data_IF_449916655095
#
_entry.id   IF_449916655095
#
_cell.length_a   1.000
_cell.length_b   1.000
_cell.length_c   1.000
_cell.angle_alpha   90.00
_cell.angle_beta   90.00
_cell.angle_gamma   90.00
#
_symmetry.space_group_name_H-M   'P 1'
#
loop_
_entity.id
_entity.type
_entity.pdbx_description
1 polymer ?
#
# COMPACT_ATOMS: atom_id res chain seq x y z
N UNK A 1 -22.80 -25.87 36.52
CA UNK A 1 -21.66 -26.99 36.05
C UNK A 1 -21.30 -25.53 34.51
N UNK A 2 -21.75 -24.92 33.89
CA UNK A 2 -21.60 -24.58 32.80
C UNK A 2 -20.40 -23.30 32.72
N UNK A 3 -21.03 -22.55 34.13
CA UNK A 3 -20.29 -21.35 34.49
C UNK A 3 -18.49 -21.45 34.68
N UNK A 4 -18.40 -22.63 35.24
CA UNK A 4 -17.46 -23.04 35.81
C UNK A 4 -16.05 -23.74 34.65
N UNK A 5 -17.01 -24.27 34.19
CA UNK A 5 -16.38 -24.49 32.67
C UNK A 5 -15.76 -23.71 31.63
N UNK A 6 -16.54 -22.80 31.40
CA UNK A 6 -16.27 -21.43 30.52
C UNK A 6 -15.21 -20.53 31.44
N UNK A 7 -15.50 -20.12 32.78
CA UNK A 7 -14.28 -19.89 33.66
C UNK A 7 -13.09 -20.35 32.97
N UNK A 8 -13.05 -21.82 32.95
CA UNK A 8 -11.52 -22.87 32.81
C UNK A 8 -11.06 -22.30 31.74
N UNK A 9 -12.40 -22.58 30.47
CA UNK A 9 -12.20 -22.42 29.03
C UNK A 9 -11.02 -21.35 29.23
N UNK A 10 -11.53 -19.99 29.63
CA UNK A 10 -11.13 -18.52 29.41
C UNK A 10 -9.75 -19.05 29.92
N UNK A 11 -9.64 -19.45 31.35
CA UNK A 11 -8.16 -19.20 31.85
C UNK A 11 -7.22 -19.83 30.89
N UNK A 12 -7.49 -20.76 30.06
CA UNK A 12 -7.12 -22.18 29.46
C UNK A 12 -6.35 -21.64 28.01
N UNK A 13 -7.32 -20.54 27.78
CA UNK A 13 -6.95 -19.61 26.49
C UNK A 13 -5.96 -18.35 26.49
N UNK A 14 -6.25 -17.61 27.97
CA UNK A 14 -5.46 -16.73 28.48
C UNK A 14 -4.09 -17.15 28.74
N UNK A 15 -3.79 -18.48 29.19
CA UNK A 15 -2.60 -19.00 29.11
C UNK A 15 -1.66 -19.21 27.91
N UNK A 16 -2.84 -19.99 27.29
CA UNK A 16 -1.78 -20.58 25.62
C UNK A 16 -1.78 -19.17 24.82
N UNK A 17 -2.72 -18.22 24.95
CA UNK A 17 -2.13 -16.84 24.26
C UNK A 17 -1.33 -16.48 24.84
N UNK A 18 -0.89 -16.22 26.09
CA UNK A 18 -0.03 -15.90 26.62
C UNK A 18 1.63 -16.15 26.51
N UNK A 19 1.48 -17.98 26.75
CA UNK A 19 2.70 -18.88 25.89
C UNK A 19 2.87 -18.36 24.98
N UNK A 20 2.32 -18.49 23.39
CA UNK A 20 2.12 -17.78 22.10
C UNK A 20 3.08 -17.05 22.09
N UNK A 21 2.24 -15.97 22.34
CA UNK A 21 2.62 -14.40 22.66
C UNK A 21 5.02 -13.99 22.95
N UNK A 22 4.50 -14.52 24.44
CA UNK A 22 5.96 -14.91 24.89
C UNK A 22 6.65 -15.38 24.25
N UNK A 23 6.32 -16.95 23.85
CA UNK A 23 7.79 -17.86 22.72
C UNK A 23 7.95 -17.09 21.32
N UNK A 24 6.81 -16.11 20.60
CA UNK A 24 7.16 -15.95 19.53
C UNK A 24 7.77 -14.21 19.62
N UNK A 25 7.87 -13.70 20.43
CA UNK A 25 8.42 -12.77 20.83
C UNK A 25 9.67 -12.92 20.50
N UNK A 26 10.91 -13.75 21.43
CA UNK A 26 12.07 -14.55 21.06
C UNK A 26 12.40 -14.94 19.82
N UNK A 27 11.68 -15.48 19.27
CA UNK A 27 11.51 -15.74 17.45
C UNK A 27 11.67 -14.56 16.78
N UNK A 28 10.65 -13.89 16.88
CA UNK A 28 10.68 -13.07 16.07
C UNK A 28 11.57 -11.80 16.30
N UNK A 29 11.93 -11.53 16.98
CA UNK A 29 13.05 -10.58 17.79
C UNK A 29 14.56 -11.40 17.09
N UNK A 30 14.74 -12.41 16.99
CA UNK A 30 15.98 -13.09 16.17
C UNK A 30 15.82 -13.78 14.60
N UNK A 31 14.58 -13.63 14.29
CA UNK A 31 14.88 -14.28 12.67
C UNK A 31 13.84 -13.30 12.09
N UNK A 32 14.52 -12.69 11.43
CA UNK A 32 13.81 -11.67 10.17
C UNK A 32 12.99 -12.31 9.19
N UNK A 33 13.70 -13.68 8.93
CA UNK A 33 12.26 -14.48 8.13
C UNK A 33 11.35 -14.97 8.40
N UNK A 34 11.09 -15.11 9.93
CA UNK A 34 9.93 -14.99 10.75
C UNK A 34 9.34 -13.92 10.85
N UNK A 35 10.23 -12.63 10.71
CA UNK A 35 8.93 -11.59 10.54
C UNK A 35 8.07 -11.61 9.19
N UNK A 36 9.11 -11.32 8.11
CA UNK A 36 8.92 -11.58 6.94
C UNK A 36 7.41 -12.22 6.38
N UNK A 37 7.31 -13.73 7.05
CA UNK A 37 6.37 -14.83 6.91
C UNK A 37 5.41 -14.27 7.70
N UNK A 38 5.10 -13.68 9.09
CA UNK A 38 4.12 -12.98 9.65
C UNK A 38 3.46 -11.90 8.56
N UNK A 39 4.50 -10.60 8.34
CA UNK A 39 3.63 -10.19 7.18
C UNK A 39 3.24 -10.29 6.24
N UNK A 40 3.78 -11.72 5.16
CA UNK A 40 3.44 -12.16 4.21
C UNK A 40 1.38 -12.84 4.58
N UNK A 41 1.92 -13.74 6.02
CA UNK A 41 0.79 -14.05 6.38
C UNK A 41 -0.77 -12.93 6.72
N UNK A 42 -0.39 -11.84 7.25
CA UNK A 42 -1.02 -10.19 7.04
C UNK A 42 -1.67 -10.03 5.64
N UNK A 43 -0.87 -10.40 4.85
CA UNK A 43 -1.13 -9.92 3.58
C UNK A 43 -2.14 -10.90 2.78
N UNK A 44 -1.97 -11.91 3.04
CA UNK A 44 -2.42 -13.11 2.60
C UNK A 44 -3.92 -13.45 3.39
N UNK A 45 -4.22 -13.07 4.78
CA UNK A 45 -5.61 -13.36 5.32
C UNK A 45 -5.98 -11.79 5.21
N UNK A 46 -5.62 -10.65 4.27
CA UNK A 46 -6.14 -8.95 4.26
C UNK A 46 -6.83 -9.59 2.85
N UNK A 47 -5.93 -10.35 1.90
CA UNK A 47 -6.63 -10.17 0.35
C UNK A 47 -7.18 -11.24 0.04
N UNK A 48 -7.37 -12.59 1.68
CA UNK A 48 -8.24 -13.60 1.31
C UNK A 48 -7.73 -14.85 0.01
N UNK A 49 -5.88 -14.38 0.02
CA UNK A 49 -5.22 -15.06 -1.54
C UNK A 49 -4.96 -16.61 -0.62
N UNK A 50 -6.04 -17.75 0.06
CA UNK A 50 -5.48 -18.66 0.34
C UNK A 50 -5.37 -19.77 -0.82
N UNK A 51 -4.63 -20.92 -1.14
CA UNK A 51 -4.10 -21.68 -1.84
C UNK A 51 -5.29 -23.00 -1.27
N UNK A 52 -6.42 -22.75 -0.64
CA UNK A 52 -7.03 -23.73 -0.04
C UNK A 52 -8.99 -23.45 -0.64
N UNK A 53 -9.92 -23.89 -1.29
CA UNK A 53 -10.65 -23.24 -2.18
C UNK A 53 -12.23 -23.22 -1.67
N UNK A 54 -12.41 -22.98 0.04
CA UNK A 54 -13.50 -23.30 0.46
C UNK A 54 -13.67 -21.95 0.95
N UNK A 55 -13.32 -21.00 1.38
CA UNK A 55 -13.92 -19.41 1.79
C UNK A 55 -13.18 -18.50 1.32
N UNK A 56 -12.87 -17.62 0.25
CA UNK A 56 -12.19 -16.39 0.49
C UNK A 56 -12.74 -15.75 0.79
N UNK A 57 -12.17 -15.70 2.51
CA UNK A 57 -12.92 -14.89 3.50
C UNK A 57 -11.76 -13.65 3.68
N UNK A 58 -11.54 -13.01 2.79
CA UNK A 58 -10.48 -11.87 3.13
C UNK A 58 -10.84 -11.02 4.25
N UNK A 59 -10.12 -9.60 4.34
CA UNK A 59 -10.39 -8.37 5.11
C UNK A 59 -10.16 -8.61 6.47
N UNK A 60 -10.29 -7.10 6.92
CA UNK A 60 -9.68 -6.94 8.16
C UNK A 60 -9.97 -8.00 9.30
N UNK A 61 -11.61 -8.47 9.14
CA UNK A 61 -12.11 -9.80 10.04
C UNK A 61 -11.37 -11.09 9.82
N UNK A 62 -10.82 -11.82 8.79
CA UNK A 62 -9.95 -12.22 8.87
C UNK A 62 -8.25 -12.06 9.11
N UNK A 63 -7.55 -11.00 9.50
CA UNK A 63 -6.51 -10.19 9.60
C UNK A 63 -6.56 -10.66 11.41
N UNK A 64 -7.21 -9.92 11.66
CA UNK A 64 -7.74 -10.42 13.32
C UNK A 64 -8.64 -11.05 14.14
N UNK A 65 -8.69 -11.96 13.18
CA UNK A 65 -9.44 -13.69 13.85
C UNK A 65 -10.83 -13.08 14.24
N UNK A 66 -11.05 -12.29 13.10
CA UNK A 66 -12.83 -12.10 13.41
C UNK A 66 -13.73 -12.79 12.19
N UNK A 67 -14.07 -13.21 12.16
CA UNK A 67 -14.85 -14.10 10.53
C UNK A 67 -15.79 -15.64 10.93
N UNK A 68 -16.71 -15.61 10.37
CA UNK A 68 -17.29 -16.60 10.18
C UNK A 68 -16.79 -18.19 9.48
N UNK A 69 -16.02 -18.71 10.29
CA UNK A 69 -14.74 -19.60 9.91
C UNK A 69 -14.22 -20.39 10.87
N UNK A 70 -13.70 -19.64 12.60
CA UNK A 70 -13.19 -20.23 13.54
C UNK A 70 -13.99 -21.66 13.49
N UNK A 71 -15.14 -21.92 13.16
CA UNK A 71 -15.61 -23.69 13.17
C UNK A 71 -14.87 -24.53 12.58
N UNK A 72 -14.48 -24.21 10.85
CA UNK A 72 -14.41 -25.86 10.16
C UNK A 72 -13.39 -26.60 10.23
N UNK A 73 -12.14 -25.80 11.23
CA UNK A 73 -11.45 -26.94 11.55
C UNK A 73 -11.33 -27.35 13.32
N UNK A 74 -11.57 -28.02 14.07
CA UNK A 74 -11.56 -29.10 14.84
C UNK A 74 -10.59 -29.19 15.99
N UNK A 75 -9.69 -27.85 15.78
CA UNK A 75 -8.66 -27.69 16.58
C UNK A 75 -8.02 -26.15 16.83
N UNK A 76 -7.11 -26.30 17.61
CA UNK A 76 -6.32 -25.09 18.39
C UNK A 76 -6.66 -23.73 17.77
N UNK A 77 -6.96 -22.85 17.19
CA UNK A 77 -7.34 -21.61 16.42
C UNK A 77 -5.87 -21.14 16.16
N UNK A 78 -5.15 -21.17 15.03
CA UNK A 78 -4.09 -20.25 14.76
C UNK A 78 -4.49 -18.73 15.44
N UNK A 79 -3.37 -18.39 16.49
CA UNK A 79 -3.44 -16.58 16.55
C UNK A 79 -4.03 -15.94 15.44
N UNK A 80 -4.63 -15.06 14.73
CA UNK A 80 -4.74 -14.19 13.76
C UNK A 80 -3.41 -13.63 13.39
N UNK A 81 -2.53 -13.64 12.04
CA UNK A 81 -1.50 -13.31 12.39
C UNK A 81 -1.60 -11.32 11.96
N UNK A 82 -2.70 -11.05 12.28
CA UNK A 82 -2.62 -8.98 12.74
C UNK A 82 -2.58 -9.36 14.19
N UNK A 83 -3.25 -9.58 14.65
CA UNK A 83 -3.03 -10.45 16.53
C UNK A 83 -1.81 -10.32 16.94
N UNK A 84 -1.00 -11.51 16.24
CA UNK A 84 -0.07 -11.42 16.22
C UNK A 84 1.12 -10.40 15.98
N UNK A 85 1.13 -9.91 15.14
CA UNK A 85 1.65 -8.72 14.67
C UNK A 85 1.65 -7.42 15.93
N UNK A 86 0.73 -6.86 16.12
CA UNK A 86 0.20 -5.91 17.04
C UNK A 86 0.78 -6.56 18.24
N UNK A 87 0.93 -7.46 18.80
CA UNK A 87 1.87 -7.15 20.03
C UNK A 87 3.10 -7.73 20.22
N UNK A 88 3.80 -7.83 18.82
CA UNK A 88 5.09 -8.26 18.93
C UNK A 88 5.86 -6.50 17.95
N UNK A 89 5.11 -5.83 17.30
CA UNK A 89 5.77 -5.30 16.12
C UNK A 89 6.90 -4.17 17.16
N UNK A 90 6.58 -3.79 18.35
CA UNK A 90 7.48 -2.89 19.36
C UNK A 90 8.89 -3.66 19.79
N UNK A 91 9.01 -5.16 18.90
CA UNK A 91 10.08 -5.54 19.29
C UNK A 91 10.91 -5.72 18.44
N UNK A 92 10.70 -5.57 16.93
CA UNK A 92 11.26 -5.52 16.02
C UNK A 92 12.76 -4.40 15.76
N UNK A 93 13.49 -4.52 15.52
CA UNK A 93 14.59 -3.88 15.95
C UNK A 93 15.13 -2.99 14.25
N UNK A 94 15.00 -3.67 13.52
CA UNK A 94 15.41 -3.25 12.13
C UNK A 94 14.13 -2.86 11.49
N UNK A 95 13.45 -1.53 11.26
CA UNK A 95 12.19 -0.83 11.33
C UNK A 95 12.59 -0.79 9.45
N UNK A 96 13.76 -0.44 9.10
CA UNK A 96 14.23 0.45 7.71
C UNK A 96 13.50 -0.98 6.73
N UNK A 97 14.85 -1.97 7.16
CA UNK A 97 14.41 -3.71 6.40
C UNK A 97 13.06 -3.61 6.38
N UNK A 98 12.60 -3.83 7.84
CA UNK A 98 10.79 -4.15 7.76
C UNK A 98 10.11 -3.39 6.49
N UNK A 99 10.24 -1.74 6.19
CA UNK A 99 9.59 -0.72 5.36
C UNK A 99 10.20 -1.51 4.10
N UNK A 100 11.09 -1.69 3.57
CA UNK A 100 11.55 -2.76 2.54
C UNK A 100 10.68 -3.91 2.18
N UNK A 101 10.80 -4.79 3.48
CA UNK A 101 9.89 -6.13 2.79
C UNK A 101 8.40 -5.75 2.92
N UNK A 102 7.99 -4.62 3.80
CA UNK A 102 6.31 -4.58 3.26
C UNK A 102 6.52 -3.90 1.81
N UNK A 103 7.09 -3.19 0.94
CA UNK A 103 7.02 -2.92 0.07
C UNK A 103 7.17 -3.48 -0.81
N UNK A 104 8.40 -4.45 -1.09
CA UNK A 104 8.66 -5.89 -1.66
C UNK A 104 6.85 -6.55 -1.52
N UNK A 105 6.32 -6.98 -0.41
CA UNK A 105 5.08 -7.69 -0.32
C UNK A 105 3.72 -7.33 -0.84
N UNK A 106 3.65 -5.90 -0.89
CA UNK A 106 2.93 -5.20 -1.40
C UNK A 106 2.92 -5.08 -3.31
N UNK A 107 4.20 -4.89 -3.63
CA UNK A 107 4.56 -5.12 -5.23
C UNK A 107 3.84 -6.81 -5.56
N UNK A 108 4.46 -7.63 -4.77
CA UNK A 108 4.04 -8.83 -4.68
C UNK A 108 2.74 -9.09 -4.65
N UNK A 109 1.90 -8.64 -3.66
CA UNK A 109 0.49 -8.70 -3.80
C UNK A 109 -0.19 -8.18 -5.58
N UNK A 110 0.42 -7.05 -5.33
CA UNK A 110 -0.31 -6.23 -6.99
C UNK A 110 -0.07 -7.40 -8.08
N UNK A 111 1.03 -7.76 -7.97
CA UNK A 111 1.20 -8.71 -9.00
C UNK A 111 0.09 -9.83 -9.33
N UNK A 112 -0.26 -10.32 -8.07
CA UNK A 112 -1.28 -11.71 -7.81
C UNK A 112 -2.47 -11.43 -7.89
N UNK A 113 -2.71 -9.88 -7.79
CA UNK A 113 -3.88 -9.54 -7.97
C UNK A 113 -3.96 -9.23 -9.26
N UNK A 114 -2.81 -8.41 -10.10
CA UNK A 114 -2.48 -7.90 -11.45
C UNK A 114 -3.16 -9.74 -12.88
N UNK A 115 -2.47 -10.93 -12.31
CA UNK A 115 -2.38 -12.18 -12.43
C UNK A 115 -3.87 -12.32 -12.54
N UNK A 116 -4.84 -12.36 -11.34
CA UNK A 116 -6.27 -12.45 -11.40
C UNK A 116 -7.37 -11.48 -12.20
N UNK A 117 -6.79 -10.21 -12.81
CA UNK A 117 -7.54 -9.50 -13.66
C UNK A 117 -7.56 -10.31 -15.76
N UNK A 118 -6.05 -10.56 -16.09
CA UNK A 118 -5.60 -10.88 -16.54
C UNK A 118 -6.52 -12.31 -17.41
N UNK A 119 -7.22 -12.28 -18.62
CA UNK A 119 -7.56 -13.37 -19.20
C UNK A 119 -6.32 -14.37 -19.93
N UNK A 120 -6.53 -15.55 -18.71
CA UNK A 120 -5.68 -16.30 -19.63
C UNK A 120 -6.26 -16.94 -20.94
N UNK A 121 -5.82 -16.25 -22.18
CA UNK A 121 -6.44 -16.77 -23.50
C UNK A 121 -5.39 -17.62 -24.03
N UNK A 122 -5.78 -18.86 -24.12
CA UNK A 122 -5.37 -20.00 -24.88
C UNK A 122 -4.12 -20.79 -24.43
N UNK A 123 -4.17 -21.76 -23.40
CA UNK A 123 -4.03 -23.02 -23.98
C UNK A 123 -5.25 -24.05 -23.93
N UNK A 124 -5.00 -24.73 -25.26
CA UNK A 124 -6.39 -25.97 -25.65
C UNK A 124 -6.59 -26.95 -24.89
N UNK A 125 -7.64 -27.03 -25.03
CA UNK A 125 -8.29 -28.83 -24.73
C UNK A 125 -8.44 -29.05 -23.81
N UNK A 126 -9.06 -29.03 -22.46
CA UNK A 126 -9.10 -29.64 -21.63
C UNK A 126 -11.08 -30.02 -21.24
N UNK A 127 -11.12 -30.98 -21.41
CA UNK A 127 -12.81 -31.44 -20.97
C UNK A 127 -13.41 -30.97 -20.40
N UNK A 128 -14.77 -30.11 -20.67
CA UNK A 128 -16.16 -29.72 -19.62
C UNK A 128 -15.92 -31.18 -18.66
N UNK A 129 -15.53 -30.83 -17.11
CA UNK A 129 -16.02 -31.07 -15.90
C UNK A 129 -17.17 -30.81 -15.53
N UNK A 130 -17.97 -31.45 -14.76
CA UNK A 130 -19.74 -30.96 -14.62
C UNK A 130 -19.35 -30.23 -13.21
N UNK A 131 -18.37 -29.68 -12.92
CA UNK A 131 -18.32 -28.50 -11.58
C UNK A 131 -17.39 -27.25 -11.43
N UNK A 132 -18.05 -26.60 -12.89
CA UNK A 132 -17.43 -25.31 -13.03
C UNK A 132 -17.14 -24.58 -12.27
N UNK A 133 -16.60 -24.10 -11.52
CA UNK A 133 -16.31 -22.81 -10.66
C UNK A 133 -15.20 -22.06 -11.80
N UNK A 134 -15.47 -20.96 -12.17
CA UNK A 134 -15.24 -20.04 -12.88
C UNK A 134 -14.54 -19.32 -12.16
N UNK A 135 -13.14 -19.74 -12.54
CA UNK A 135 -12.35 -17.95 -11.86
C UNK A 135 -12.27 -16.76 -13.10
N UNK A 136 -13.87 -16.66 -12.63
CA UNK A 136 -14.31 -14.66 -12.80
C UNK A 136 -13.28 -13.83 -12.96
N UNK A 137 -13.21 -13.02 -14.35
CA UNK A 137 -12.20 -12.36 -14.72
C UNK A 137 -12.29 -10.99 -13.05
N UNK A 138 -11.32 -10.44 -12.75
CA UNK A 138 -11.49 -9.50 -11.95
C UNK A 138 -12.27 -8.46 -12.25
N UNK A 139 -13.06 -7.89 -12.33
CA UNK A 139 -12.89 -6.11 -12.83
C UNK A 139 -11.63 -5.36 -12.58
N UNK A 140 -11.30 -4.18 -13.15
CA UNK A 140 -10.39 -3.45 -12.80
C UNK A 140 -10.58 -2.43 -11.65
N UNK A 141 -11.82 -2.58 -11.13
CA UNK A 141 -12.57 -1.94 -10.20
C UNK A 141 -12.17 -2.34 -8.65
N UNK A 142 -12.95 -3.95 -8.82
CA UNK A 142 -12.48 -4.94 -7.63
C UNK A 142 -10.87 -4.97 -7.99
N UNK A 143 -10.15 -5.23 -8.70
CA UNK A 143 -8.39 -5.30 -8.59
C UNK A 143 -8.59 -3.92 -7.89
N UNK A 144 -8.91 -3.15 -8.64
CA UNK A 144 -8.52 -1.49 -7.79
C UNK A 144 -8.89 -1.48 -6.39
N UNK A 145 -10.19 -2.06 -5.67
CA UNK A 145 -10.02 -2.00 -4.49
C UNK A 145 -9.23 -3.25 -3.67
N UNK A 146 -8.69 -4.59 -3.92
CA UNK A 146 -7.65 -4.66 -3.46
C UNK A 146 -6.52 -4.31 -3.44
N UNK A 147 -5.78 -3.39 -4.19
CA UNK A 147 -4.70 -2.58 -4.01
C UNK A 147 -4.97 -1.70 -3.15
N UNK A 148 -6.15 -1.19 -3.14
CA UNK A 148 -6.66 0.22 -1.89
C UNK A 148 -5.83 -0.64 -0.44
N UNK A 149 -6.49 -1.87 -0.05
CA UNK A 149 -6.79 -2.69 0.80
C UNK A 149 -5.02 -3.24 1.11
N UNK A 150 -4.16 -3.66 0.43
CA UNK A 150 -3.31 -3.81 0.26
C UNK A 150 -2.19 -2.90 0.83
N UNK A 151 -2.42 -1.54 -0.23
CA UNK A 151 -1.51 -0.32 0.09
C UNK A 151 -1.93 0.20 1.77
N UNK A 152 -3.02 -0.13 2.09
CA UNK A 152 -3.55 0.77 3.48
C UNK A 152 -3.19 -0.43 4.67
N UNK A 153 -3.24 -1.51 4.20
CA UNK A 153 -2.74 -2.61 5.31
C UNK A 153 -0.90 -2.12 5.34
N UNK A 154 0.10 -1.81 4.43
CA UNK A 154 0.84 -1.49 4.39
C UNK A 154 1.27 -0.43 4.95
N UNK A 155 1.02 0.11 4.88
CA UNK A 155 1.02 1.84 5.18
C UNK A 155 0.86 1.62 6.88
N UNK A 156 -0.36 0.67 7.46
CA UNK A 156 -0.50 0.90 8.81
C UNK A 156 0.65 -0.03 9.80
N UNK A 157 1.26 -1.10 8.75
CA UNK A 157 2.51 -1.79 9.57
C UNK A 157 3.54 -0.87 9.54
N UNK A 158 3.59 -0.43 8.26
CA UNK A 158 5.14 1.26 8.38
C UNK A 158 4.52 1.73 9.88
N UNK A 159 3.78 2.76 9.97
CA UNK A 159 3.68 3.43 10.70
C UNK A 159 3.49 2.83 12.05
N UNK A 160 3.05 1.85 12.31
CA UNK A 160 3.20 0.84 13.57
C UNK A 160 4.52 0.32 14.17
N UNK A 161 5.28 0.02 13.17
CA UNK A 161 6.52 0.06 13.64
C UNK A 161 7.74 0.51 13.63
N UNK A 162 7.73 1.98 13.22
CA UNK A 162 8.58 3.07 13.09
C UNK A 162 7.88 4.13 13.25
N UNK A 163 6.62 4.32 13.01
CA UNK A 163 6.48 6.12 13.59
C UNK A 163 6.11 7.04 12.51
N UNK A 164 6.83 8.10 12.91
CA UNK A 164 6.96 9.21 12.15
C UNK A 164 8.28 9.29 11.41
N UNK A 165 8.90 8.52 12.16
CA UNK A 165 10.68 8.39 11.34
C UNK A 165 10.67 7.35 10.11
N UNK A 166 10.36 6.24 10.23
CA UNK A 166 10.16 5.09 9.16
C UNK A 166 9.15 6.05 8.32
N UNK A 167 7.93 6.56 8.41
CA UNK A 167 7.32 7.35 7.07
C UNK A 167 8.19 8.29 6.64
N UNK A 168 8.59 9.31 7.29
CA UNK A 168 9.48 10.40 6.23
C UNK A 168 10.79 9.09 5.37
N UNK A 169 11.85 8.30 6.44
CA UNK A 169 12.62 8.03 5.47
C UNK A 169 11.93 6.87 4.68
N UNK A 170 10.66 6.71 4.47
CA UNK A 170 9.83 6.10 3.79
C UNK A 170 9.79 6.70 2.38
N UNK A 171 9.16 7.90 2.45
CA UNK A 171 8.53 9.02 1.46
C UNK A 171 10.16 10.05 0.95
N UNK A 172 10.98 10.24 2.08
CA UNK A 172 12.22 10.95 1.46
C UNK A 172 13.47 10.08 0.84
N UNK A 173 13.41 8.67 0.85
CA UNK A 173 14.67 7.83 0.32
C UNK A 173 14.05 6.42 0.01
N UNK A 174 13.73 5.90 0.65
CA UNK A 174 12.89 4.33 0.33
C UNK A 174 12.42 4.46 -1.38
N UNK A 175 10.92 5.44 -1.40
CA UNK A 175 10.47 5.65 -2.36
C UNK A 175 11.23 5.99 -3.60
N UNK A 176 11.93 7.27 -3.56
CA UNK A 176 12.99 7.36 -4.27
C UNK A 176 14.10 6.87 -4.97
N UNK A 177 14.79 6.07 -3.94
CA UNK A 177 15.60 4.93 -4.47
C UNK A 177 15.24 3.85 -4.79
N UNK A 178 13.82 3.71 -4.62
CA UNK A 178 13.21 2.38 -5.53
C UNK A 178 12.46 2.59 -6.66
N UNK A 179 12.10 4.03 -6.67
CA UNK A 179 11.86 4.66 -8.21
C UNK A 179 13.31 4.97 -9.10
N UNK A 180 14.66 4.73 -8.71
CA UNK A 180 16.11 5.24 -9.59
C UNK A 180 16.54 3.88 -9.69
N UNK A 181 15.68 2.88 -8.69
CA UNK A 181 16.80 1.59 -9.17
C UNK A 181 15.60 0.91 -10.01
N UNK A 182 16.36 -0.51 -11.13
CA UNK A 182 15.59 -0.97 -12.14
C UNK A 182 15.21 -1.99 -11.35
N UNK A 183 13.48 -1.94 -11.45
CA UNK A 183 12.37 -2.52 -11.25
C UNK A 183 11.76 -3.62 -12.09
N UNK A 184 12.82 -4.78 -12.05
CA UNK A 184 11.55 -6.25 -13.57
C UNK A 184 10.59 -6.52 -13.09
N UNK A 185 9.61 -5.85 -12.80
CA UNK A 185 7.73 -6.20 -12.32
C UNK A 185 7.70 -7.40 -13.22
N UNK A 186 8.39 -7.38 -14.38
CA UNK A 186 7.49 -8.05 -15.67
C UNK A 186 8.43 -9.59 -16.35
N UNK A 187 8.75 -10.51 -15.10
CA UNK A 187 9.86 -11.91 -15.05
C UNK A 187 8.22 -13.44 -15.24
N UNK A 188 7.42 -12.52 -15.95
CA UNK A 188 6.30 -12.89 -16.53
C UNK A 188 5.09 -13.02 -17.41
N UNK A 189 5.61 -12.57 -18.45
CA UNK A 189 4.05 -13.02 -19.58
C UNK A 189 3.32 -11.50 -19.87
N UNK A 190 2.52 -11.68 -20.50
CA UNK A 190 1.06 -10.35 -21.09
C UNK A 190 0.57 -9.21 -20.42
N UNK A 191 0.72 -9.48 -18.91
CA UNK A 191 0.06 -8.56 -17.87
C UNK A 191 0.88 -7.73 -17.20
N UNK A 192 2.38 -7.47 -17.87
CA UNK A 192 3.07 -6.42 -17.34
C UNK A 192 2.45 -4.76 -17.60
N UNK A 193 1.89 -4.52 -18.53
CA UNK A 193 1.37 -3.38 -18.57
C UNK A 193 0.33 -2.93 -17.58
N UNK A 194 -0.66 -3.95 -16.84
CA UNK A 194 -1.86 -4.13 -16.17
C UNK A 194 -0.66 -4.01 -14.64
N UNK A 195 0.11 -4.47 -14.46
CA UNK A 195 0.88 -5.00 -12.94
C UNK A 195 1.73 -3.84 -12.93
N UNK A 196 2.60 -2.99 -13.79
CA UNK A 196 2.52 -1.11 -13.97
C UNK A 196 1.90 -0.16 -12.77
N UNK A 197 0.62 -0.44 -13.93
CA UNK A 197 -0.82 0.63 -13.56
C UNK A 197 -0.96 0.46 -12.34
N UNK A 198 -1.54 -0.62 -11.48
CA UNK A 198 -1.54 -1.25 -10.12
C UNK A 198 -0.27 -0.69 -9.41
N UNK A 199 0.80 -1.11 -9.78
CA UNK A 199 1.65 -1.03 -8.95
C UNK A 199 2.00 0.50 -8.66
N UNK A 200 1.77 1.44 -9.57
CA UNK A 200 1.58 2.93 -9.17
C UNK A 200 0.86 3.04 -8.79
N UNK A 201 -0.19 2.88 -8.50
CA UNK A 201 -1.18 3.10 -7.60
C UNK A 201 -1.12 2.69 -6.34
N UNK A 202 -0.83 1.80 -6.21
CA UNK A 202 -0.60 1.28 -5.27
C UNK A 202 0.66 1.88 -4.38
N UNK A 203 1.68 2.06 -4.78
CA UNK A 203 2.55 2.70 -3.87
C UNK A 203 1.84 4.25 -3.61
N UNK A 204 1.28 4.92 -4.55
CA UNK A 204 0.46 6.31 -4.30
C UNK A 204 -0.49 6.11 -2.90
N UNK A 205 -1.18 5.30 -3.11
CA UNK A 205 -2.20 4.85 -1.79
C UNK A 205 -1.18 4.15 -0.71
N UNK A 206 -0.28 3.82 -0.76
CA UNK A 206 0.57 3.99 0.28
C UNK A 206 1.49 4.60 0.90
N UNK A 207 1.97 5.78 0.19
CA UNK A 207 2.58 7.00 0.15
C UNK A 207 1.63 7.84 1.12
N UNK A 208 0.73 7.86 0.94
CA UNK A 208 -0.61 8.84 1.21
C UNK A 208 -0.78 8.53 2.24
N UNK A 209 -1.27 7.09 2.44
CA UNK A 209 -2.21 6.78 3.62
C UNK A 209 -0.86 6.64 4.76
N UNK A 210 0.44 6.58 4.60
CA UNK A 210 1.42 6.49 5.52
C UNK A 210 1.27 7.75 6.17
N UNK A 211 1.75 8.94 4.97
CA UNK A 211 1.66 10.44 5.35
C UNK A 211 0.40 10.62 6.48
N UNK A 212 -0.92 10.25 6.12
CA UNK A 212 -1.75 10.25 6.80
C UNK A 212 -1.64 9.82 8.11
N UNK A 213 -1.47 8.77 8.07
CA UNK A 213 -1.36 8.09 9.61
C UNK A 213 -0.39 8.96 10.79
N UNK A 214 1.04 9.59 9.98
CA UNK A 214 2.13 9.67 10.56
C UNK A 214 2.13 11.69 10.80
N UNK A 215 0.85 12.53 10.72
CA UNK A 215 0.98 14.18 10.42
C UNK A 215 -0.49 14.14 10.40
N UNK A 216 -1.45 13.40 10.06
CA UNK A 216 -2.85 13.62 10.16
C UNK A 216 -3.34 14.49 8.84
N UNK A 217 -4.84 14.65 8.45
CA UNK A 217 -5.31 14.84 7.48
C UNK A 217 -6.33 16.82 7.97
N UNK A 218 -5.92 16.73 9.09
CA UNK A 218 -6.21 18.86 9.57
C UNK A 218 -5.28 19.71 9.01
N UNK A 219 -5.85 20.63 9.09
CA UNK A 219 -5.13 22.02 8.67
C UNK A 219 -4.54 22.55 9.69
N UNK A 220 -4.27 21.46 11.09
CA UNK A 220 -3.39 22.21 12.31
C UNK A 220 -1.85 21.96 11.88
N UNK A 221 -1.73 23.03 12.11
CA UNK A 221 0.33 23.47 11.51
C UNK A 221 1.14 21.82 11.34
N UNK A 222 1.32 21.29 10.16
CA UNK A 222 1.92 20.44 10.16
C UNK A 222 3.57 20.20 10.36
N UNK A 223 3.76 19.31 11.07
CA UNK A 223 5.15 19.42 11.62
C UNK A 223 6.17 20.30 10.68
N UNK A 224 6.85 21.20 10.89
CA UNK A 224 8.02 21.89 10.00
C UNK A 224 8.93 20.66 9.45
N UNK A 225 8.82 19.36 9.92
CA UNK A 225 9.39 17.90 9.25
C UNK A 225 8.38 17.53 8.07
N UNK A 226 7.62 17.36 8.28
CA UNK A 226 6.86 16.61 7.11
C UNK A 226 6.33 17.53 5.90
N UNK A 227 6.43 19.25 6.33
CA UNK A 227 6.65 20.18 5.46
C UNK A 227 7.71 19.82 4.57
N UNK A 228 9.07 19.88 5.03
CA UNK A 228 10.27 19.49 4.41
C UNK A 228 9.90 17.80 3.41
N UNK A 229 9.88 17.05 4.26
CA UNK A 229 9.77 16.01 3.80
C UNK A 229 8.63 15.70 2.36
N UNK A 230 7.38 16.44 2.60
CA UNK A 230 6.42 16.40 0.95
C UNK A 230 7.28 17.23 0.17
N UNK A 231 8.07 18.54 0.42
CA UNK A 231 8.24 19.71 -0.63
C UNK A 231 9.85 18.67 -0.99
N UNK A 232 10.82 18.14 -0.51
CA UNK A 232 11.54 17.43 -0.95
C UNK A 232 11.08 16.11 -1.78
N UNK A 233 9.87 15.43 -1.49
CA UNK A 233 9.47 14.43 -3.02
C UNK A 233 8.38 15.04 -3.40
N UNK A 234 7.86 16.50 -3.81
CA UNK A 234 7.68 17.08 -4.37
C UNK A 234 8.74 17.55 -5.44
N UNK A 235 9.72 18.19 -4.97
CA UNK A 235 11.19 18.32 -5.86
C UNK A 235 11.59 16.87 -7.19
N UNK A 236 11.48 16.01 -6.04
CA UNK A 236 11.65 14.86 -6.84
C UNK A 236 10.94 14.55 -7.92
N UNK A 237 9.50 14.54 -7.55
CA UNK A 237 8.81 14.35 -8.76
C UNK A 237 8.93 15.18 -9.87
N UNK A 238 8.88 16.34 -9.73
CA UNK A 238 9.22 17.25 -10.74
C UNK A 238 10.24 17.19 -11.38
N UNK A 239 11.53 17.21 -10.53
CA UNK A 239 12.76 16.88 -11.40
C UNK A 239 12.62 15.58 -12.41
N UNK A 240 11.80 14.47 -11.95
CA UNK A 240 11.68 13.41 -12.73
C UNK A 240 10.96 13.38 -14.31
N UNK A 241 9.52 14.55 -13.56
CA UNK A 241 8.94 15.06 -14.62
C UNK A 241 9.65 15.65 -16.01
N UNK A 242 10.50 16.79 -15.28
CA UNK A 242 11.17 17.12 -16.36
C UNK A 242 12.34 16.94 -16.46
N UNK A 243 12.57 15.73 -16.57
CA UNK A 243 13.54 14.98 -17.11
C UNK A 243 14.86 15.08 -16.78
N UNK A 244 15.14 16.00 -15.59
CA UNK A 244 16.38 16.18 -14.38
C UNK A 244 16.78 15.06 -14.12
N UNK A 245 15.92 13.92 -13.37
CA UNK A 245 16.08 13.12 -12.73
C UNK A 245 15.82 11.66 -13.88
N UNK A 246 16.78 10.60 -14.13
CA UNK A 246 16.39 9.37 -14.96
C UNK A 246 16.16 8.60 -13.70
N UNK A 247 14.67 8.08 -14.29
CA UNK A 247 14.13 6.47 -13.47
C UNK A 247 14.83 5.49 -13.88
N UNK A 248 14.72 4.41 -13.11
CA UNK A 248 14.87 2.62 -13.61
C UNK A 248 13.76 2.45 -14.08
N UNK A 249 12.36 2.93 -13.15
CA UNK A 249 11.47 1.80 -13.62
C UNK A 249 10.83 2.31 -14.61
N UNK A 250 9.49 1.37 -15.14
CA UNK A 250 8.49 2.02 -16.09
C UNK A 250 7.66 2.98 -16.40
N UNK A 251 7.51 3.75 -17.39
CA UNK A 251 7.02 5.12 -17.40
C UNK A 251 5.75 4.82 -17.15
N UNK A 252 4.99 3.51 -17.04
CA UNK A 252 3.56 3.34 -16.73
C UNK A 252 3.21 3.41 -15.27
N UNK A 253 3.83 3.03 -14.84
CA UNK A 253 4.16 2.62 -13.44
C UNK A 253 4.60 4.40 -12.74
N UNK A 254 5.73 5.04 -13.46
CA UNK A 254 5.66 6.36 -12.81
C UNK A 254 4.80 7.08 -13.05
N UNK A 255 3.82 6.72 -14.08
CA UNK A 255 2.98 7.98 -14.61
C UNK A 255 1.73 7.42 -13.39
N UNK A 256 1.40 6.61 -13.60
CA UNK A 256 0.38 5.75 -12.23
C UNK A 256 0.69 6.35 -10.75
N UNK A 257 1.67 6.32 -10.91
CA UNK A 257 2.24 6.94 -8.98
C UNK A 257 2.10 8.43 -9.11
N UNK A 258 2.73 9.12 -9.60
CA UNK A 258 2.38 10.42 -10.01
C UNK A 258 0.89 10.61 -9.70
N UNK A 259 0.35 10.64 -10.97
CA UNK A 259 -1.44 10.56 -10.49
C UNK A 259 -2.24 10.01 -9.77
N UNK A 260 -1.63 9.36 -9.23
CA UNK A 260 -2.12 8.70 -8.02
C UNK A 260 -1.84 9.47 -6.91
N UNK A 261 -0.95 9.82 -6.45
CA UNK A 261 -0.33 10.50 -5.48
C UNK A 261 -0.82 12.07 -5.49
N UNK A 262 -0.47 12.43 -6.45
CA UNK A 262 -1.20 14.08 -6.54
C UNK A 262 -2.60 14.21 -6.37
N UNK A 263 -3.42 13.39 -7.27
CA UNK A 263 -4.96 13.03 -7.12
C UNK A 263 -4.77 13.02 -5.63
N UNK A 264 -4.62 12.10 -5.06
CA UNK A 264 -4.97 11.66 -3.19
C UNK A 264 -4.38 12.99 -2.57
N UNK A 265 -3.46 14.15 -2.59
CA UNK A 265 -3.06 14.69 -2.05
C UNK A 265 -4.08 15.95 -2.50
N UNK A 266 -4.07 16.37 -3.60
CA UNK A 266 -5.08 17.49 -3.73
C UNK A 266 -6.65 17.14 -2.80
N UNK A 267 -7.35 15.92 -3.50
CA UNK A 267 -8.50 14.98 -2.82
C UNK A 267 -8.62 15.34 -0.72
N UNK A 268 -7.49 14.47 -0.52
CA UNK A 268 -7.37 14.37 0.94
C UNK A 268 -6.77 15.15 1.52
N UNK A 269 -5.52 15.44 1.49
CA UNK A 269 -4.72 16.58 1.98
C UNK A 269 -4.16 17.58 1.27
N UNK A 270 -4.83 18.45 1.59
CA UNK A 270 -4.72 19.98 0.75
C UNK A 270 -3.60 20.85 0.85
N UNK A 271 -3.86 20.52 2.78
CA UNK A 271 -2.02 20.98 3.46
C UNK A 271 -1.19 21.30 3.06
N UNK A 272 -0.83 20.10 2.81
CA UNK A 272 0.17 19.28 1.84
C UNK A 272 0.88 20.27 0.67
N UNK A 273 -0.24 20.74 -0.06
CA UNK A 273 -0.33 21.36 -1.44
C UNK A 273 0.26 23.12 -1.42
N UNK A 274 -0.02 23.75 -0.17
CA UNK A 274 -0.15 24.95 0.65
C UNK A 274 1.15 25.26 1.04
N UNK A 275 1.84 24.01 1.72
CA UNK A 275 3.29 24.17 2.22
C UNK A 275 4.55 23.72 1.01
N UNK A 276 4.41 24.02 -0.38
CA UNK A 276 4.93 23.52 -1.58
C UNK A 276 5.35 24.89 -2.17
N UNK A 277 6.73 25.28 -2.46
CA UNK A 277 6.84 26.05 -3.56
C UNK A 277 6.07 26.59 -4.22
N UNK A 278 5.51 27.47 -5.08
CA UNK A 278 4.78 27.84 -6.42
C UNK A 278 5.73 27.35 -7.58
N UNK A 279 7.18 27.29 -7.39
CA UNK A 279 7.45 26.95 -8.35
C UNK A 279 7.87 26.05 -8.47
N UNK A 280 7.66 25.31 -7.69
CA UNK A 280 7.55 23.18 -7.85
C UNK A 280 6.34 23.18 -8.32
N UNK A 281 5.32 23.39 -7.46
CA UNK A 281 4.17 22.95 -8.41
C UNK A 281 3.33 23.71 -9.58
N UNK A 282 4.16 24.53 -9.63
CA UNK A 282 4.13 25.07 -11.41
C UNK A 282 4.71 23.96 -12.26
N UNK A 283 6.02 23.76 -12.04
CA UNK A 283 6.46 22.53 -13.11
C UNK A 283 5.63 21.00 -12.46
N UNK A 284 5.35 20.93 -11.58
CA UNK A 284 4.46 19.78 -11.45
C UNK A 284 2.92 19.21 -12.63
N UNK A 285 2.53 20.83 -12.56
CA UNK A 285 1.43 21.09 -13.51
C UNK A 285 1.71 20.68 -14.78
N UNK A 286 2.66 21.21 -15.16
CA UNK A 286 2.96 21.26 -16.46
C UNK A 286 3.72 20.22 -16.93
N UNK A 287 4.25 19.19 -16.38
CA UNK A 287 4.52 18.00 -16.07
C UNK A 287 3.55 16.90 -16.41
N UNK A 288 2.34 17.21 -16.00
CA UNK A 288 0.97 16.38 -15.62
C UNK A 288 0.22 16.71 -16.91
N UNK A 289 0.44 18.20 -17.57
CA UNK A 289 -0.40 18.55 -18.46
C UNK A 289 0.26 18.19 -19.64
N UNK A 290 1.36 18.07 -19.99
CA UNK A 290 2.10 17.40 -21.21
C UNK A 290 1.99 15.47 -20.84
N UNK A 291 1.51 15.17 -20.17
CA UNK A 291 1.05 13.98 -19.94
C UNK A 291 -0.53 13.87 -19.92
N UNK A 292 -0.79 14.66 -20.48
CA UNK A 292 -2.73 14.47 -20.50
C UNK A 292 -3.36 14.47 -19.34
N UNK A 293 -2.82 15.08 -18.31
CA UNK A 293 -3.57 14.73 -16.96
C UNK A 293 -4.08 16.23 -16.49
N UNK A 294 -4.45 17.03 -17.11
CA UNK A 294 -5.18 18.51 -17.21
C UNK A 294 -5.93 19.10 -16.05
N UNK A 295 -6.92 18.27 -15.79
CA UNK A 295 -7.62 18.31 -14.53
C UNK A 295 -7.04 18.45 -12.92
N UNK A 296 -5.56 17.26 -13.24
CA UNK A 296 -5.07 17.24 -11.88
C UNK A 296 -4.41 18.34 -12.11
N UNK A 297 -4.10 18.64 -12.88
CA UNK A 297 -3.05 19.72 -13.06
C UNK A 297 -3.56 21.23 -12.79
N UNK A 298 -4.52 21.63 -13.47
CA UNK A 298 -5.16 22.68 -12.66
C UNK A 298 -5.91 22.89 -10.98
N UNK A 299 -5.91 21.65 -11.09
CA UNK A 299 -6.46 20.98 -9.84
C UNK A 299 -5.69 20.90 -8.80
N UNK A 300 -4.27 21.11 -8.96
CA UNK A 300 -3.49 20.86 -8.17
C UNK A 300 -2.52 22.30 -7.92
N UNK A 301 -2.89 23.28 -8.52
CA UNK A 301 -2.48 24.68 -8.68
C UNK A 301 -3.36 25.52 -8.13
N UNK A 302 -4.76 25.27 -8.13
CA UNK A 302 -6.10 25.78 -7.85
C UNK A 302 -5.93 25.23 -5.83
N UNK A 303 -5.54 24.45 -5.30
CA UNK A 303 -5.40 23.60 -3.71
C UNK A 303 -4.26 24.60 -3.83
N UNK A 304 -3.15 25.18 -4.54
CA UNK A 304 -2.38 26.01 -3.88
C UNK A 304 -2.56 27.10 -3.10
N UNK A 305 -3.40 28.05 -3.42
CA UNK A 305 -4.14 28.82 -2.59
C UNK A 305 -4.45 30.12 -3.69
N UNK A 306 -4.53 31.08 -3.13
CA UNK A 306 -4.92 32.51 -4.18
C UNK A 306 -3.76 32.86 -5.09
N UNK A 307 -2.41 32.84 -4.54
CA UNK A 307 -1.48 33.37 -5.37
C UNK A 307 -0.68 32.24 -6.24
N UNK A 308 -1.27 31.05 -6.51
CA UNK A 308 -1.64 30.24 -7.41
C UNK A 308 -2.35 30.36 -8.68
N UNK A 309 -3.56 30.95 -8.39
CA UNK A 309 -4.58 31.06 -9.70
C UNK A 309 -4.37 31.78 -10.82
N UNK A 310 -3.01 32.95 -10.65
CA UNK A 310 -2.07 33.98 -12.04
C UNK A 310 -1.75 32.31 -13.04
N UNK A 311 -1.19 31.24 -11.88
CA UNK A 311 -0.24 30.30 -12.94
C UNK A 311 -1.18 29.34 -13.51
N UNK A 312 -2.42 29.33 -13.03
CA UNK A 312 -3.31 28.22 -13.41
C UNK A 312 -4.58 28.67 -14.68
N UNK A 313 -4.21 29.88 -14.38
CA UNK A 313 -4.78 30.99 -15.90
C UNK A 313 -4.03 31.13 -17.15
N UNK A 314 -2.90 30.96 -16.63
CA UNK A 314 -1.62 31.21 -17.76
C UNK A 314 -1.68 29.41 -18.10
N UNK A 315 -1.46 28.62 -17.22
CA UNK A 315 -1.70 26.96 -17.92
C UNK A 315 -2.49 26.47 -18.97
N UNK A 316 -4.10 27.22 -18.70
CA UNK A 316 -5.51 26.98 -19.35
C UNK A 316 -5.33 27.89 -20.96
N UNK A 317 -4.54 29.13 -20.95
CA UNK A 317 -4.25 30.05 -21.92
C UNK A 317 -3.26 29.91 -22.52
N UNK A 318 -2.12 29.03 -21.97
CA UNK A 318 -1.12 28.90 -22.81
C UNK A 318 -1.33 27.55 -23.50
N UNK A 319 -2.48 27.20 -23.66
CA UNK A 319 -2.66 25.60 -23.87
C UNK A 319 -4.00 25.72 -25.38
N UNK A 320 -4.16 26.78 -25.51
CA UNK A 320 -5.01 27.08 -26.76
C UNK A 320 -3.86 27.87 -27.80
#
# INVERSE_FOLDING_TARGET
>A
MAIVAALWTQKVKRWSDFLVFSASRTVLHHNNDAVVQLLRSCFTATLGMSSTSVCRCGGVASLLGHGFGSHCSGGLSPVAPGILYLRIFRCIKDCSILAEDILSLLMFSVKDIAETTVPRQRSDKLKKTKYGMRHGQVSLAAAMTQVKVAASLGATLVWLSGGTALVQSLIQEMLPSWFLSVQNLDQGGASGGMVYKLGGHALAYFAVYSGMFAWGIDLTPVSRRSERVMRSHFEFMAGALDGKIALGCDLSLWRAYVSGFLGLVVECTPCWVQEVDLKVLRRLSSGLWQRSEDELAVALLRRAGPEAMGAAAELILGSE
#
